data_IF_902983817645
#
_entry.id   IF_902983817645
#
_cell.length_a   1.000
_cell.length_b   1.000
_cell.length_c   1.000
_cell.angle_alpha   90.00
_cell.angle_beta   90.00
_cell.angle_gamma   90.00
#
_symmetry.space_group_name_H-M   'P 1'
#
loop_
_entity.id
_entity.type
_entity.pdbx_description
1 polymer ?
#
# COMPACT_ATOMS: atom_id res chain seq x y z
N UNK A 1 -23.07 45.50 -33.14
CA UNK A 1 -23.19 45.96 -31.44
C UNK A 1 -24.22 44.60 -30.81
N UNK A 2 -23.89 43.03 -31.96
CA UNK A 2 -25.65 42.12 -31.45
C UNK A 2 -24.70 41.37 -30.92
N UNK A 3 -23.54 40.87 -31.02
CA UNK A 3 -22.36 39.57 -30.52
C UNK A 3 -21.53 39.88 -29.65
N UNK A 4 -21.24 41.06 -29.37
CA UNK A 4 -20.41 41.08 -28.03
C UNK A 4 -21.05 40.94 -26.38
N UNK A 5 -22.35 40.49 -26.46
CA UNK A 5 -22.97 40.23 -25.36
C UNK A 5 -22.75 38.84 -25.41
N UNK A 6 -22.85 38.11 -26.34
CA UNK A 6 -23.12 36.48 -26.75
C UNK A 6 -21.60 35.99 -25.77
N UNK A 7 -20.50 36.64 -26.12
CA UNK A 7 -19.61 35.84 -25.63
C UNK A 7 -18.75 36.18 -24.32
N UNK A 8 -19.55 37.29 -23.69
CA UNK A 8 -19.36 37.63 -22.22
C UNK A 8 -20.22 36.51 -21.51
N UNK A 9 -21.00 35.72 -21.84
CA UNK A 9 -22.15 34.67 -20.88
C UNK A 9 -21.26 33.39 -20.97
N UNK A 10 -20.36 32.77 -21.92
CA UNK A 10 -19.53 31.99 -22.02
C UNK A 10 -18.84 31.84 -21.16
N UNK A 11 -17.90 33.02 -20.69
CA UNK A 11 -16.80 32.82 -20.13
C UNK A 11 -17.11 32.99 -18.24
N UNK A 12 -18.70 32.72 -18.07
CA UNK A 12 -19.02 32.48 -16.57
C UNK A 12 -19.20 31.06 -15.80
N UNK A 13 -19.49 29.93 -17.14
CA UNK A 13 -19.76 28.90 -17.10
C UNK A 13 -18.66 27.93 -16.87
N UNK A 14 -16.97 28.29 -17.20
CA UNK A 14 -16.01 27.89 -17.02
C UNK A 14 -15.21 28.08 -15.18
N UNK A 15 -16.12 29.14 -14.27
CA UNK A 15 -15.98 29.05 -13.46
C UNK A 15 -16.44 28.30 -12.10
N UNK A 16 -16.43 27.37 -12.72
CA UNK A 16 -16.87 25.90 -11.96
C UNK A 16 -16.17 24.69 -11.70
N UNK A 17 -15.16 25.15 -12.16
CA UNK A 17 -14.49 23.89 -11.06
C UNK A 17 -14.54 23.73 -9.93
N UNK A 18 -15.46 22.72 -9.55
CA UNK A 18 -15.46 22.11 -8.37
C UNK A 18 -14.01 21.87 -7.99
N UNK A 19 -13.17 22.05 -7.18
CA UNK A 19 -12.07 20.72 -6.63
C UNK A 19 -12.75 20.78 -5.69
N UNK A 20 -13.78 20.76 -5.09
CA UNK A 20 -14.44 19.81 -3.98
C UNK A 20 -13.93 18.39 -3.98
N UNK A 21 -13.18 17.74 -4.84
CA UNK A 21 -13.27 16.52 -5.22
C UNK A 21 -11.33 16.13 -5.26
N UNK A 22 -10.77 17.14 -5.48
CA UNK A 22 -8.82 16.87 -5.17
C UNK A 22 -8.94 15.97 -3.94
N UNK A 23 -8.52 14.91 -4.54
CA UNK A 23 -7.50 14.15 -3.50
C UNK A 23 -6.75 15.43 -2.45
N UNK A 24 -7.72 14.57 -1.06
CA UNK A 24 -6.99 15.27 -0.20
C UNK A 24 -5.98 15.21 0.25
N UNK A 25 -4.81 16.00 -0.39
CA UNK A 25 -3.20 15.46 -0.04
C UNK A 25 -2.87 15.68 1.99
N UNK A 26 -3.85 15.10 2.29
CA UNK A 26 -3.55 15.20 3.88
C UNK A 26 -2.90 13.10 3.53
N UNK A 27 -1.84 12.66 4.21
CA UNK A 27 -0.85 12.12 5.03
C UNK A 27 -2.25 10.23 5.10
N UNK A 28 -3.00 10.66 5.27
CA UNK A 28 -3.92 9.49 5.22
C UNK A 28 -4.49 9.12 3.52
N UNK A 29 -3.79 9.71 2.64
CA UNK A 29 -3.86 9.26 1.23
C UNK A 29 -2.90 8.21 0.86
N UNK A 30 -1.65 8.18 1.65
CA UNK A 30 -0.67 7.79 1.02
C UNK A 30 -0.63 6.22 1.36
N UNK A 31 -0.27 5.25 0.46
CA UNK A 31 0.67 4.03 0.81
C UNK A 31 1.05 3.93 2.07
N UNK A 32 0.94 3.08 3.21
CA UNK A 32 1.85 2.75 4.40
C UNK A 32 2.30 1.71 4.23
N UNK A 33 3.68 1.58 4.07
CA UNK A 33 4.91 0.19 4.03
C UNK A 33 4.27 -0.71 4.78
N UNK A 34 4.75 -1.72 4.76
CA UNK A 34 3.75 -3.11 5.63
C UNK A 34 5.49 -3.20 6.29
N UNK A 35 5.80 -3.13 7.73
CA UNK A 35 6.72 -3.71 8.54
C UNK A 35 6.32 -5.02 9.22
N UNK A 36 7.04 -6.19 8.46
CA UNK A 36 7.34 -7.35 8.99
C UNK A 36 8.06 -7.80 10.06
N UNK A 37 7.84 -8.52 11.37
CA UNK A 37 8.71 -9.00 11.89
C UNK A 37 7.90 -10.53 12.46
N UNK A 38 8.95 -11.13 12.71
CA UNK A 38 8.15 -12.89 13.12
C UNK A 38 9.65 -13.71 13.76
N UNK A 39 8.62 -14.42 14.92
CA UNK A 39 9.50 -15.27 15.86
C UNK A 39 8.97 -16.36 15.66
N UNK A 40 10.36 -17.20 15.96
CA UNK A 40 10.05 -18.77 15.98
C UNK A 40 9.71 -18.91 17.31
N UNK A 41 8.52 -20.03 17.79
CA UNK A 41 8.46 -19.84 19.07
C UNK A 41 8.67 -21.33 19.51
N UNK A 42 9.31 -21.68 20.26
CA UNK A 42 9.92 -23.15 20.67
C UNK A 42 8.80 -24.35 21.44
N UNK A 43 7.84 -24.99 20.69
CA UNK A 43 7.10 -25.82 21.34
C UNK A 43 8.06 -27.15 20.36
N UNK A 44 7.97 -27.67 19.55
CA UNK A 44 8.64 -28.29 18.72
C UNK A 44 9.54 -28.87 18.19
N UNK A 45 10.65 -28.10 17.98
CA UNK A 45 11.43 -27.72 16.85
C UNK A 45 12.69 -27.95 17.40
N UNK A 46 14.25 -28.47 16.48
CA UNK A 46 14.87 -28.78 16.09
C UNK A 46 16.07 -27.32 16.17
N UNK A 47 15.72 -26.18 15.62
CA UNK A 47 15.94 -25.35 14.62
C UNK A 47 15.16 -23.62 15.18
N UNK A 48 14.92 -23.55 16.10
CA UNK A 48 14.66 -21.83 16.67
C UNK A 48 15.02 -20.55 16.31
N UNK A 49 15.78 -20.73 15.40
CA UNK A 49 16.50 -19.74 14.88
C UNK A 49 15.90 -19.32 13.03
N UNK A 50 15.57 -18.09 12.84
CA UNK A 50 15.82 -17.72 11.75
C UNK A 50 17.44 -17.56 10.73
N UNK A 51 17.68 -17.55 9.90
CA UNK A 51 18.83 -17.39 9.19
C UNK A 51 18.87 -16.17 8.40
N UNK A 52 19.84 -15.53 8.40
CA UNK A 52 19.91 -13.65 7.56
C UNK A 52 19.94 -14.18 5.75
N UNK A 53 18.34 -13.93 5.62
CA UNK A 53 18.21 -14.89 3.81
C UNK A 53 17.19 -15.41 3.89
N UNK A 54 16.36 -16.45 4.59
CA UNK A 54 15.59 -17.03 4.82
C UNK A 54 14.54 -16.51 4.59
N UNK A 55 13.49 -16.95 3.40
CA UNK A 55 12.81 -16.41 2.66
C UNK A 55 10.84 -16.60 3.27
N UNK A 56 10.23 -15.44 3.18
CA UNK A 56 8.73 -15.24 3.47
C UNK A 56 7.75 -15.26 2.21
N UNK A 57 6.68 -15.68 1.67
CA UNK A 57 6.27 -15.11 0.98
C UNK A 57 4.78 -14.36 1.92
N UNK A 58 4.67 -13.24 1.39
CA UNK A 58 3.72 -11.82 1.67
C UNK A 58 2.41 -12.08 0.95
N UNK A 59 1.56 -12.73 1.13
CA UNK A 59 0.12 -12.15 0.30
C UNK A 59 -0.93 -11.20 1.02
N UNK A 60 -1.59 -10.35 0.88
CA UNK A 60 -2.12 -9.28 1.30
C UNK A 60 -3.68 -9.20 0.55
N UNK A 61 -4.11 -9.31 1.73
CA UNK A 61 -5.93 -9.47 1.17
C UNK A 61 -7.19 -8.21 1.83
N UNK A 62 -7.68 -7.23 1.08
CA UNK A 62 -8.90 -6.65 1.09
C UNK A 62 -9.51 -6.83 2.66
N UNK A 63 -9.34 -6.17 4.06
CA UNK A 63 -9.70 -6.18 5.01
C UNK A 63 -11.11 -6.84 5.77
N UNK A 64 -10.78 -8.57 5.69
CA UNK A 64 -12.23 -8.83 6.12
C UNK A 64 -12.88 -9.85 4.85
N UNK A 65 -12.05 -10.34 4.12
CA UNK A 65 -12.53 -10.94 3.03
C UNK A 65 -11.56 -11.97 1.88
N UNK A 66 -11.67 -13.09 1.27
CA UNK A 66 -10.31 -13.41 0.40
C UNK A 66 -10.25 -12.88 -0.99
N UNK A 67 -10.88 -11.54 -1.02
CA UNK A 67 -9.80 -10.87 -2.25
C UNK A 67 -8.62 -10.56 -1.72
N UNK A 68 -7.41 -10.83 -3.22
CA UNK A 68 -6.54 -9.94 -3.24
C UNK A 68 -6.29 -8.63 -2.71
N UNK A 69 -6.05 -7.20 -1.64
CA UNK A 69 -5.94 -6.16 -1.70
C UNK A 69 -5.13 -5.53 -2.98
N UNK A 70 -4.53 -6.03 -3.82
CA UNK A 70 -4.23 -5.78 -5.10
C UNK A 70 -3.47 -7.07 -5.87
N UNK A 71 -4.21 -7.23 -7.02
CA UNK A 71 -3.29 -8.70 -7.98
C UNK A 71 -1.38 -8.45 -8.06
N UNK A 72 -1.05 -7.68 -7.80
CA UNK A 72 0.51 -7.24 -7.51
C UNK A 72 0.93 -7.98 -6.32
N UNK A 73 0.22 -8.66 -5.27
CA UNK A 73 0.63 -8.44 -3.91
C UNK A 73 0.05 -9.77 -3.36
N UNK A 74 0.63 -11.23 -4.21
CA UNK A 74 0.42 -12.38 -3.98
C UNK A 74 1.91 -13.07 -4.06
N UNK A 75 2.01 -13.70 -2.60
CA UNK A 75 3.55 -14.17 -2.63
C UNK A 75 4.88 -13.62 -3.14
N UNK A 76 4.76 -11.90 -2.37
CA UNK A 76 6.13 -11.74 -2.38
C UNK A 76 7.05 -11.84 -1.13
N UNK A 77 8.40 -11.87 -1.95
CA UNK A 77 9.24 -12.78 -1.56
C UNK A 77 9.88 -11.47 -0.38
N UNK A 78 9.89 -11.91 1.08
CA UNK A 78 10.51 -10.68 2.02
C UNK A 78 11.62 -11.85 2.89
N UNK A 79 12.70 -11.33 2.83
CA UNK A 79 13.97 -12.14 3.19
C UNK A 79 14.05 -11.59 4.63
N UNK A 80 14.68 -12.80 5.51
CA UNK A 80 15.11 -12.47 7.02
C UNK A 80 16.49 -11.41 7.21
N UNK A 81 16.32 -10.20 8.16
CA UNK A 81 17.03 -9.15 7.60
C UNK A 81 18.70 -9.75 8.65
N UNK A 82 18.14 -10.34 9.77
CA UNK A 82 19.11 -10.96 10.82
C UNK A 82 19.08 -12.10 11.07
N UNK A 83 20.22 -12.91 11.30
CA UNK A 83 19.97 -14.64 12.21
C UNK A 83 19.33 -14.15 13.32
N UNK A 84 18.58 -15.29 14.10
CA UNK A 84 18.14 -15.40 15.52
C UNK A 84 17.12 -15.76 15.52
N UNK A 85 16.12 -15.72 16.78
CA UNK A 85 14.59 -16.69 17.41
C UNK A 85 14.12 -15.32 16.69
N UNK A 86 14.19 -13.96 16.41
CA UNK A 86 13.23 -13.28 15.86
C UNK A 86 14.00 -12.37 15.30
N UNK A 87 12.90 -12.35 13.94
CA UNK A 87 13.91 -11.11 12.56
C UNK A 87 12.89 -10.32 11.96
N UNK A 88 13.64 -8.91 11.96
CA UNK A 88 12.58 -8.64 10.56
C UNK A 88 12.55 -9.13 9.38
N UNK A 89 11.80 -8.31 8.30
CA UNK A 89 11.87 -8.91 7.18
C UNK A 89 11.41 -7.83 6.12
N UNK A 90 12.36 -7.75 4.84
CA UNK A 90 12.57 -6.55 3.52
C UNK A 90 12.07 -7.26 2.55
N UNK A 91 11.70 -6.28 1.93
CA UNK A 91 11.35 -6.66 0.31
C UNK A 91 12.99 -7.54 -0.08
N UNK A 92 12.77 -8.60 -1.00
CA UNK A 92 13.96 -8.90 -2.02
C UNK A 92 14.07 -7.54 -3.23
N UNK A 93 15.36 -7.43 -3.21
CA UNK A 93 15.55 -6.14 -3.90
C UNK A 93 15.01 -6.11 -5.55
N UNK A 94 14.72 -7.55 -5.96
CA UNK A 94 13.60 -7.04 -7.34
C UNK A 94 12.14 -7.25 -6.89
N UNK A 95 11.66 -6.56 -5.89
CA UNK A 95 10.70 -6.32 -5.36
C UNK A 95 9.82 -5.19 -4.72
N UNK A 96 8.85 -4.66 -5.26
CA UNK A 96 8.61 -3.18 -4.56
C UNK A 96 7.81 -3.46 -3.15
N UNK A 97 8.39 -2.48 -2.26
CA UNK A 97 7.60 -2.24 -0.81
C UNK A 97 6.36 -2.67 -1.34
N UNK A 98 5.57 -3.23 0.04
CA UNK A 98 3.94 -3.55 -0.27
C UNK A 98 3.36 -2.62 0.48
N UNK A 99 2.40 -1.53 -0.04
CA UNK A 99 2.13 -0.95 1.52
C UNK A 99 0.34 -1.43 1.41
N UNK A 100 -0.46 -0.29 2.38
CA UNK A 100 -1.23 -0.95 3.11
C UNK A 100 -2.07 -0.23 2.39
N UNK A 101 -3.33 -0.43 1.31
CA UNK A 101 -3.88 0.42 0.59
C UNK A 101 -4.70 1.83 1.76
N UNK A 102 -4.98 3.19 1.44
CA UNK A 102 -6.01 4.04 2.04
C UNK A 102 -6.93 3.47 2.40
N UNK A 103 -8.06 3.76 3.41
CA UNK A 103 -9.16 2.88 3.59
C UNK A 103 -9.95 3.93 2.52
N UNK A 104 -11.17 2.86 1.92
CA UNK A 104 -11.90 3.63 0.76
C UNK A 104 -13.09 4.84 1.16
N UNK A 105 -13.27 5.52 0.36
CA UNK A 105 -13.73 6.76 0.72
C UNK A 105 -15.44 6.43 1.33
N UNK A 106 -15.86 7.01 2.18
CA UNK A 106 -17.73 6.40 2.67
C UNK A 106 -18.10 6.95 1.83
#
# INVERSE_FOLDING_TARGET
MKYLSILAALALLASCTNSENAPGTGDSEQPVPVSLSAGIAPTRVVNDEWTAGDAIGLSLYAAGTTEPASPAVLNYRYLATTTGATTGFSPATTQPTTSIPPPAPK
#
